data_IF_913726680543
#
_entry.id   IF_913726680543
#
_cell.length_a   1.000
_cell.length_b   1.000
_cell.length_c   1.000
_cell.angle_alpha   90.00
_cell.angle_beta   90.00
_cell.angle_gamma   90.00
#
_symmetry.space_group_name_H-M   'P 1'
#
loop_
_entity.id
_entity.type
_entity.pdbx_description
1 polymer ?
#
# COMPACT_ATOMS: atom_id res chain seq x y z
N UNK A 1 31.23 -0.90 26.82
CA UNK A 1 29.76 -0.79 26.84
C UNK A 1 28.82 -1.66 26.34
N UNK A 2 27.85 -1.95 27.22
CA UNK A 2 26.78 -3.05 26.58
C UNK A 2 26.45 -2.46 25.52
N UNK A 3 26.36 -3.39 24.24
CA UNK A 3 25.75 -2.86 22.90
C UNK A 3 24.36 -3.29 23.37
N UNK A 4 23.07 -2.42 23.39
CA UNK A 4 21.75 -2.42 24.04
C UNK A 4 21.07 -3.27 22.37
N UNK A 5 21.43 -4.77 22.78
CA UNK A 5 20.83 -5.64 20.95
C UNK A 5 19.55 -5.37 21.45
N UNK A 6 18.28 -4.49 20.98
CA UNK A 6 17.00 -4.35 20.98
C UNK A 6 16.59 -4.02 19.13
N UNK A 7 15.91 -4.73 19.16
CA UNK A 7 14.76 -4.53 17.98
C UNK A 7 13.57 -3.28 18.15
N UNK A 8 13.85 -2.46 17.37
CA UNK A 8 12.29 -1.60 17.19
C UNK A 8 11.71 -2.15 16.54
N UNK A 9 10.30 -2.15 16.60
CA UNK A 9 9.52 -2.75 15.28
C UNK A 9 8.14 -1.29 15.62
N UNK A 10 7.69 -1.31 14.74
CA UNK A 10 6.21 -0.35 14.46
C UNK A 10 5.48 -1.22 13.30
N UNK A 11 4.29 -1.55 13.47
CA UNK A 11 3.35 -2.45 12.54
C UNK A 11 1.60 -1.19 12.71
N UNK A 12 1.35 -1.17 11.49
CA UNK A 12 -0.31 -0.54 11.25
C UNK A 12 -0.67 -1.74 10.03
N UNK A 13 -2.04 -1.48 10.14
CA UNK A 13 -2.83 -1.62 9.11
C UNK A 13 -2.75 -1.22 7.87
N UNK A 14 -2.56 -1.33 6.51
CA UNK A 14 -2.66 -0.77 5.54
C UNK A 14 -3.50 -1.52 4.20
N UNK A 15 -3.69 -1.32 3.06
CA UNK A 15 -3.73 -1.77 2.20
C UNK A 15 -2.63 -1.75 0.67
N UNK A 16 -2.54 -3.19 0.68
CA UNK A 16 -1.63 -3.36 -0.54
C UNK A 16 -1.93 -3.52 -2.03
N UNK A 17 -1.74 -2.00 -2.56
CA UNK A 17 -2.29 -1.77 -3.46
C UNK A 17 -1.95 -2.91 -4.85
N UNK A 18 -2.66 -2.65 -6.14
CA UNK A 18 -2.47 -2.46 -7.24
C UNK A 18 -3.20 -4.36 -7.51
N UNK A 19 -3.73 -5.03 -6.74
CA UNK A 19 -3.69 -6.11 -6.39
C UNK A 19 -4.38 -6.48 -8.01
N UNK A 20 -5.18 -5.65 -8.65
CA UNK A 20 -6.13 -6.01 -9.70
C UNK A 20 -5.06 -6.39 -11.20
N UNK A 21 -3.36 -5.65 -10.98
CA UNK A 21 -2.41 -6.14 -12.13
C UNK A 21 -2.13 -7.46 -11.54
N UNK A 22 -1.96 -7.75 -10.56
CA UNK A 22 -1.40 -9.02 -9.79
C UNK A 22 -1.73 -10.28 -9.84
N UNK A 23 -3.34 -9.63 -9.85
CA UNK A 23 -4.22 -11.52 -9.74
C UNK A 23 -4.00 -12.46 -10.22
N UNK A 24 -3.71 -12.51 -11.25
CA UNK A 24 -2.93 -13.71 -12.68
C UNK A 24 -2.24 -14.49 -12.10
N UNK A 25 -1.44 -13.76 -11.21
CA UNK A 25 0.25 -14.50 -10.88
C UNK A 25 0.56 -14.50 -9.64
N UNK A 26 -0.27 -14.13 -8.42
CA UNK A 26 -0.50 -14.28 -6.75
C UNK A 26 -1.73 -14.43 -6.22
N UNK A 27 -1.99 -15.38 -5.96
CA UNK A 27 -2.98 -15.31 -4.69
C UNK A 27 -2.72 -15.51 -3.33
N UNK A 28 -3.51 -14.43 -2.73
CA UNK A 28 -2.95 -14.01 -1.51
C UNK A 28 -3.50 -14.62 -0.14
N UNK A 29 -2.42 -15.44 0.74
CA UNK A 29 -2.91 -16.44 1.81
C UNK A 29 -2.65 -15.69 2.66
N UNK A 30 -3.72 -15.44 4.21
CA UNK A 30 -3.37 -15.15 5.55
C UNK A 30 -2.31 -15.95 5.85
N UNK A 31 -1.31 -14.79 6.88
CA UNK A 31 -0.08 -15.04 6.86
C UNK A 31 1.05 -14.79 6.17
N UNK A 32 0.31 -14.90 4.67
CA UNK A 32 2.04 -14.39 3.81
C UNK A 32 2.61 -12.82 4.22
N UNK A 33 3.96 -13.35 4.24
CA UNK A 33 4.83 -12.34 4.52
C UNK A 33 5.74 -12.06 3.08
N UNK A 34 5.29 -10.61 2.66
CA UNK A 34 6.50 -9.95 1.74
C UNK A 34 7.17 -9.13 1.84
N UNK A 35 8.82 -8.76 1.23
CA UNK A 35 9.81 -7.89 1.70
C UNK A 35 8.89 -6.45 0.73
N UNK A 36 9.52 -5.61 1.67
CA UNK A 36 8.76 -4.44 0.80
C UNK A 36 10.63 -3.61 -0.01
N UNK A 37 10.31 -3.33 -0.95
CA UNK A 37 11.96 -2.57 -1.65
C UNK A 37 11.38 -1.74 -2.39
N UNK A 38 12.25 -0.23 -2.46
CA UNK A 38 12.32 0.50 -3.06
C UNK A 38 12.44 0.36 -4.30
N UNK A 39 11.08 0.94 -5.85
CA UNK A 39 11.40 0.75 -6.77
C UNK A 39 11.90 1.99 -7.52
N UNK A 40 12.83 1.98 -7.72
CA UNK A 40 13.39 3.08 -8.28
C UNK A 40 12.77 3.59 -10.08
N UNK A 41 12.46 3.17 -10.67
CA UNK A 41 12.07 3.12 -11.87
C UNK A 41 10.52 2.82 -12.44
N UNK A 42 9.53 3.26 -11.18
CA UNK A 42 8.02 3.60 -11.51
C UNK A 42 7.90 4.69 -11.81
N UNK A 43 7.02 4.94 -12.80
CA UNK A 43 6.62 6.28 -13.58
C UNK A 43 6.23 7.45 -12.86
N UNK A 44 4.97 6.87 -12.28
CA UNK A 44 3.96 7.12 -11.58
C UNK A 44 4.50 8.11 -10.14
N UNK A 45 5.11 7.41 -9.38
CA UNK A 45 5.84 7.47 -8.10
C UNK A 45 7.17 7.33 -8.11
N UNK A 46 7.49 7.95 -7.94
CA UNK A 46 9.34 7.90 -7.66
C UNK A 46 9.80 7.42 -5.98
N UNK A 47 9.38 7.18 -4.86
CA UNK A 47 8.99 6.27 -4.30
C UNK A 47 8.27 5.82 -3.87
N UNK A 48 7.80 4.86 -4.49
CA UNK A 48 7.38 3.88 -4.72
C UNK A 48 7.97 2.46 -4.17
N UNK A 49 6.84 1.73 -3.36
CA UNK A 49 7.81 1.19 -2.50
C UNK A 49 7.15 -0.58 -2.51
N UNK A 50 7.73 -1.29 -3.73
CA UNK A 50 6.94 -2.48 -3.71
C UNK A 50 6.65 -3.53 -2.97
N UNK A 51 6.00 -4.44 -2.42
CA UNK A 51 6.04 -5.39 -1.74
C UNK A 51 6.13 -6.92 -2.73
N UNK A 52 7.36 -7.63 -2.30
CA UNK A 52 7.80 -8.29 -3.21
C UNK A 52 8.13 -10.15 -2.70
N UNK A 53 8.35 -11.24 -3.67
CA UNK A 53 8.22 -12.56 -2.85
C UNK A 53 8.93 -13.21 -3.98
N UNK A 54 9.37 -14.36 -3.63
CA UNK A 54 10.19 -15.12 -4.51
C UNK A 54 8.70 -16.41 -4.77
N UNK A 55 8.56 -15.96 -5.75
CA UNK A 55 7.13 -17.10 -6.12
C UNK A 55 7.88 -18.61 -6.92
N UNK A 56 6.81 -19.86 -6.70
CA UNK A 56 7.89 -21.13 -6.87
C UNK A 56 7.53 -20.80 -8.63
N UNK A 57 8.73 -21.64 -9.45
CA UNK A 57 8.83 -21.23 -10.45
C UNK A 57 9.60 -19.80 -11.05
N UNK A 58 9.93 -18.71 -9.97
CA UNK A 58 10.48 -17.31 -10.85
C UNK A 58 12.00 -18.21 -9.77
N UNK A 59 13.17 -16.87 -10.69
CA UNK A 59 14.38 -17.24 -10.08
C UNK A 59 14.71 -15.78 -9.88
N UNK A 60 13.65 -14.74 -9.74
CA UNK A 60 13.77 -13.76 -8.96
C UNK A 60 12.64 -13.43 -8.25
N UNK A 61 12.11 -12.39 -7.43
CA UNK A 61 11.83 -11.68 -6.64
C UNK A 61 10.78 -11.38 -7.12
N UNK A 62 9.18 -11.62 -7.59
CA UNK A 62 8.57 -10.45 -8.80
C UNK A 62 7.54 -9.60 -7.58
N UNK A 63 7.13 -8.42 -7.67
CA UNK A 63 6.02 -7.31 -7.80
C UNK A 63 4.57 -7.84 -7.94
N UNK A 64 4.22 -8.04 -5.83
CA UNK A 64 3.28 -8.00 -5.98
C UNK A 64 2.12 -7.37 -5.55
N UNK A 65 2.36 -6.01 -5.54
CA UNK A 65 1.69 -4.61 -5.00
C UNK A 65 2.55 -3.63 -4.04
N UNK A 66 1.94 -2.32 -4.07
CA UNK A 66 2.86 -1.29 -3.66
C UNK A 66 2.35 -0.81 -2.10
N UNK A 67 2.73 -0.27 -1.43
CA UNK A 67 2.25 0.60 -0.40
C UNK A 67 1.73 1.58 -0.96
N UNK A 68 0.44 2.37 0.05
CA UNK A 68 -0.07 3.34 -0.46
C UNK A 68 0.98 4.38 -1.03
N UNK A 69 0.87 5.42 -1.62
CA UNK A 69 2.02 6.32 -2.02
C UNK A 69 1.77 7.82 -0.92
N UNK A 70 0.73 8.09 -0.02
CA UNK A 70 0.78 8.83 1.06
C UNK A 70 1.58 7.99 1.96
N UNK A 71 2.31 7.53 1.63
CA UNK A 71 3.16 6.41 2.80
C UNK A 71 4.68 6.18 2.27
N UNK A 72 4.55 6.04 0.96
CA UNK A 72 5.82 6.09 0.23
C UNK A 72 6.90 6.60 0.44
N UNK A 73 6.95 7.63 0.86
CA UNK A 73 8.00 8.61 0.40
C UNK A 73 8.79 8.40 1.72
N UNK A 74 8.08 8.65 3.08
CA UNK A 74 8.41 8.21 4.32
C UNK A 74 9.13 6.60 4.62
N UNK A 75 8.27 5.75 3.96
CA UNK A 75 8.78 4.53 4.32
C UNK A 75 10.17 3.64 3.24
N UNK A 76 10.47 5.07 2.49
CA UNK A 76 11.26 4.82 1.80
C UNK A 76 12.64 5.58 2.21
N UNK A 77 12.27 6.46 3.43
CA UNK A 77 13.36 7.31 3.86
C UNK A 77 13.84 5.80 5.04
N UNK A 78 13.02 5.07 5.78
CA UNK A 78 13.71 4.62 6.59
C UNK A 78 14.21 3.32 6.20
N UNK A 79 13.81 2.66 5.14
CA UNK A 79 14.52 2.18 4.05
C UNK A 79 16.02 2.59 3.60
N UNK A 80 16.21 3.56 3.11
CA UNK A 80 17.64 4.64 3.12
C UNK A 80 18.44 4.42 3.94
N UNK A 81 17.91 4.55 5.57
CA UNK A 81 18.52 4.43 7.43
C UNK A 81 18.94 3.01 7.47
N UNK A 82 18.52 1.82 6.77
CA UNK A 82 18.68 0.81 7.38
C UNK A 82 17.40 -0.46 7.70
N UNK A 83 15.89 0.05 7.45
CA UNK A 83 14.96 -0.20 7.98
C UNK A 83 14.35 -1.58 7.06
N UNK A 84 14.34 -2.44 7.74
CA UNK A 84 13.68 -3.62 7.46
C UNK A 84 12.31 -3.43 7.10
N UNK A 85 11.57 -3.21 6.19
CA UNK A 85 9.99 -3.29 5.95
C UNK A 85 9.46 -4.45 5.32
N UNK A 86 8.54 -4.98 6.51
CA UNK A 86 7.85 -6.18 5.33
C UNK A 86 5.96 -5.86 5.56
N UNK A 87 5.22 -6.87 4.84
CA UNK A 87 4.24 -6.84 4.65
C UNK A 87 3.68 -7.94 5.40
N UNK A 88 2.30 -8.09 6.29
CA UNK A 88 2.09 -9.46 6.78
C UNK A 88 0.23 -9.60 6.01
N UNK A 89 -0.14 -10.09 5.20
CA UNK A 89 -1.58 -10.67 4.70
C UNK A 89 -2.21 -11.20 5.97
N UNK A 90 -3.52 -9.88 6.10
CA UNK A 90 -4.23 -10.29 7.02
C UNK A 90 -5.67 -10.65 6.64
N UNK A 91 -6.18 -10.80 5.59
CA UNK A 91 -6.87 -11.18 4.50
C UNK A 91 -6.99 -11.35 3.25
N UNK A 92 -7.15 -12.54 2.78
CA UNK A 92 -7.13 -13.01 1.06
C UNK A 92 -7.65 -12.60 0.36
N UNK A 93 -9.06 -11.90 0.99
CA UNK A 93 -9.86 -11.03 -0.24
C UNK A 93 -9.63 -9.75 -0.26
N UNK A 94 -9.65 -9.47 -1.72
CA UNK A 94 -9.51 -8.15 -1.96
C UNK A 94 -10.98 -7.04 -1.65
N UNK A 95 -10.22 -5.56 -2.07
CA UNK A 95 -11.45 -4.43 -1.48
C UNK A 95 -10.81 -3.55 -2.43
N UNK A 96 -11.85 -2.98 -2.35
CA UNK A 96 -11.82 -1.77 -3.24
C UNK A 96 -10.48 -0.65 -2.49
N UNK A 97 -9.77 -0.27 -3.89
CA UNK A 97 -9.02 0.57 -2.76
C UNK A 97 -9.51 2.56 -2.96
N UNK A 98 -9.44 3.06 -1.72
CA UNK A 98 -9.92 4.45 -1.41
C UNK A 98 -9.64 5.68 -2.57
N UNK A 99 -9.56 5.33 -3.49
CA UNK A 99 -8.97 6.49 -4.56
C UNK A 99 -10.27 6.09 -5.58
N UNK A 100 -10.65 7.50 -6.35
CA UNK A 100 -12.01 7.49 -6.96
C UNK A 100 -11.59 7.20 -8.29
N UNK A 101 -10.24 6.88 -8.98
CA UNK A 101 -9.72 5.74 -10.14
C UNK A 101 -10.16 4.39 -9.65
N UNK A 102 -10.47 4.15 -8.81
CA UNK A 102 -10.62 2.73 -7.90
C UNK A 102 -9.42 1.65 -7.52
N UNK A 103 -9.61 0.58 -8.04
CA UNK A 103 -8.67 -0.51 -7.67
C UNK A 103 -8.62 -1.48 -7.04
N UNK A 104 -8.12 -2.29 -6.79
CA UNK A 104 -8.22 -3.44 -6.29
C UNK A 104 -7.27 -3.31 -5.15
N UNK A 105 -7.17 -3.87 -3.36
CA UNK A 105 -5.84 -3.33 -2.41
C UNK A 105 -5.84 -5.19 -1.57
N UNK A 106 -5.19 -5.37 -1.10
CA UNK A 106 -5.39 -6.73 -0.01
C UNK A 106 -4.48 -5.94 1.24
N UNK A 107 -5.61 -6.65 2.66
CA UNK A 107 -5.27 -5.97 3.84
C UNK A 107 -4.25 -6.41 4.02
N UNK A 108 -3.21 -5.73 4.64
CA UNK A 108 -2.11 -6.55 5.08
C UNK A 108 -1.60 -5.78 6.61
N UNK A 109 -0.80 -5.70 7.08
CA UNK A 109 -0.15 -5.36 8.26
C UNK A 109 1.30 -4.83 7.71
N UNK A 110 1.70 -3.55 7.75
CA UNK A 110 3.19 -3.46 7.38
C UNK A 110 3.45 -3.19 8.52
N UNK A 111 5.06 -3.96 8.82
CA UNK A 111 6.03 -3.79 9.51
C UNK A 111 7.00 -3.20 9.38
N UNK A 112 7.54 -2.02 9.99
CA UNK A 112 9.06 -1.59 9.93
C UNK A 112 9.73 -2.33 11.06
N UNK A 113 11.08 -2.18 11.22
CA UNK A 113 11.76 -3.00 11.95
C UNK A 113 13.49 -2.50 11.71
N UNK A 114 14.49 -2.05 12.78
CA UNK A 114 14.85 -1.19 12.87
C UNK A 114 16.20 -1.96 13.91
N UNK A 115 17.44 -1.73 13.88
CA UNK A 115 18.19 -1.75 15.45
C UNK A 115 17.59 -0.69 16.29
N UNK A 116 18.20 -1.22 17.56
CA UNK A 116 17.58 0.27 18.80
C UNK A 116 18.60 1.08 18.76
N UNK A 117 18.80 2.40 18.31
CA UNK A 117 19.32 3.30 18.26
C UNK A 117 18.45 4.61 18.70
N UNK A 118 19.05 5.79 19.64
CA UNK A 118 18.46 6.88 20.19
C UNK A 118 17.83 7.46 18.62
N UNK A 119 18.78 7.54 17.11
CA UNK A 119 18.34 8.36 15.59
C UNK A 119 16.99 7.11 15.32
N UNK A 120 17.05 5.78 15.56
CA UNK A 120 15.99 4.85 15.32
C UNK A 120 14.69 4.96 15.90
N UNK A 121 14.56 5.63 17.16
CA UNK A 121 13.62 5.92 18.23
C UNK A 121 13.27 6.83 17.45
N UNK A 122 13.60 7.97 17.26
CA UNK A 122 13.08 9.22 16.86
C UNK A 122 12.58 9.24 15.55
N UNK A 123 12.92 8.37 14.71
CA UNK A 123 12.71 8.20 13.38
C UNK A 123 11.38 7.15 12.81
N UNK A 124 11.70 6.10 14.30
CA UNK A 124 10.06 5.47 14.25
C UNK A 124 8.85 6.33 14.73
N UNK A 125 9.25 6.98 15.50
CA UNK A 125 8.31 7.62 16.13
C UNK A 125 7.60 9.14 15.41
N UNK A 126 8.49 9.53 14.24
CA UNK A 126 8.08 10.52 13.38
C UNK A 126 7.45 9.96 12.23
N UNK A 127 7.88 8.69 12.02
CA UNK A 127 7.00 7.60 10.73
C UNK A 127 5.55 7.59 11.35
N UNK A 128 5.50 7.16 12.74
CA UNK A 128 4.39 6.94 13.21
C UNK A 128 3.20 7.86 13.03
N UNK A 129 3.42 9.06 13.86
CA UNK A 129 3.05 10.38 13.50
C UNK A 129 2.47 10.72 11.50
N UNK A 130 3.62 10.56 10.89
CA UNK A 130 3.37 10.63 9.73
C UNK A 130 1.89 9.62 8.77
N UNK A 131 2.24 8.38 9.36
CA UNK A 131 1.42 7.24 9.17
C UNK A 131 -0.22 7.84 9.44
N UNK A 132 0.04 8.16 10.68
CA UNK A 132 -1.05 8.73 11.65
C UNK A 132 -1.89 9.74 10.58
N UNK A 133 -1.17 10.66 10.37
CA UNK A 133 -1.77 11.77 9.54
C UNK A 133 -1.74 11.63 7.99
N UNK A 134 -1.03 10.75 7.31
CA UNK A 134 -1.06 10.87 6.13
C UNK A 134 -2.08 9.53 5.32
N UNK A 135 -2.27 9.02 6.16
CA UNK A 135 -2.91 7.18 5.75
C UNK A 135 -4.24 6.85 6.84
N UNK A 136 -5.00 6.43 6.24
CA UNK A 136 -6.43 6.48 6.69
C UNK A 136 -6.97 5.04 5.88
N UNK A 137 -6.62 4.10 7.30
CA UNK A 137 -7.23 2.60 7.13
C UNK A 137 -8.38 2.56 6.73
N UNK A 138 -9.34 1.90 5.82
CA UNK A 138 -10.60 1.84 5.35
C UNK A 138 -11.81 0.94 6.58
N UNK A 139 -11.89 2.06 7.46
CA UNK A 139 -13.34 1.30 8.31
C UNK A 139 -14.36 0.70 8.02
N UNK A 140 -14.94 -0.45 8.16
CA UNK A 140 -16.29 -1.18 7.63
C UNK A 140 -16.71 -0.70 6.45
N UNK A 141 -15.58 -0.75 5.32
CA UNK A 141 -15.46 -0.14 4.24
C UNK A 141 -16.44 0.65 3.36
N UNK A 142 -15.72 1.78 4.91
CA UNK A 142 -16.40 3.51 4.50
C UNK A 142 -15.26 3.92 3.78
N UNK A 143 -14.67 4.27 3.05
CA UNK A 143 -13.26 5.13 2.54
C UNK A 143 -14.02 6.62 2.38
N UNK A 144 -12.54 7.25 2.87
CA UNK A 144 -12.67 8.13 2.92
C UNK A 144 -11.32 9.03 1.39
N UNK A 145 -12.18 9.37 0.34
CA UNK A 145 -11.64 9.64 -0.74
C UNK A 145 -10.08 10.50 -0.54
N UNK A 146 -9.37 10.28 -0.68
CA UNK A 146 -8.15 10.47 -0.76
C UNK A 146 -7.07 11.21 -1.86
N UNK A 147 -8.16 11.02 -3.29
CA UNK A 147 -7.23 11.16 -4.58
C UNK A 147 -6.59 12.39 -4.57
N UNK A 148 -7.54 13.61 -4.28
CA UNK A 148 -6.74 14.60 -4.51
C UNK A 148 -5.31 15.06 -3.81
N UNK A 149 -5.04 14.41 -2.41
CA UNK A 149 -3.92 14.29 -2.20
C UNK A 149 -2.64 13.80 -2.33
N UNK A 150 -3.05 12.62 -3.18
CA UNK A 150 -2.15 11.39 -3.72
C UNK A 150 -2.06 11.78 -5.55
N UNK A 151 -2.95 12.25 -5.58
CA UNK A 151 -3.27 12.11 -7.41
C UNK A 151 -3.69 13.49 -7.62
N UNK A 152 -2.98 14.50 -7.04
CA UNK A 152 -3.33 16.09 -7.75
C UNK A 152 -3.69 16.32 -9.67
N UNK A 153 -2.92 15.32 -10.32
CA UNK A 153 -2.92 15.28 -11.79
C UNK A 153 -3.81 14.74 -12.59
N UNK A 154 -5.16 14.09 -11.53
CA UNK A 154 -5.51 13.53 -12.12
C UNK A 154 -7.49 14.27 -11.98
N UNK A 155 -7.13 15.62 -11.94
CA UNK A 155 -8.33 16.04 -12.42
C UNK A 155 -8.48 16.52 -13.77
N UNK A 156 -9.17 15.80 -14.46
CA UNK A 156 -10.50 15.74 -15.64
C UNK A 156 -10.94 14.69 -15.91
N UNK A 157 -12.52 15.04 -16.54
CA UNK A 157 -13.28 14.16 -17.20
C UNK A 157 -13.95 12.55 -16.20
N UNK A 158 -15.06 12.78 -15.22
CA UNK A 158 -16.10 12.00 -15.24
C UNK A 158 -16.98 13.25 -15.02
N UNK A 159 -17.60 14.17 -16.11
CA UNK A 159 -19.52 14.34 -15.69
C UNK A 159 -19.74 13.34 -16.63
N UNK A 160 -20.09 12.56 -15.92
CA UNK A 160 -20.99 11.29 -16.56
C UNK A 160 -22.46 11.63 -16.41
N UNK A 161 -23.43 12.22 -17.38
CA UNK A 161 -24.48 12.91 -17.27
C UNK A 161 -25.67 11.88 -16.80
N UNK A 162 -26.08 12.19 -15.81
CA UNK A 162 -27.62 11.68 -15.41
C UNK A 162 -28.56 11.84 -16.78
N UNK A 163 -28.97 10.88 -17.14
CA UNK A 163 -30.38 10.78 -18.14
C UNK A 163 -31.40 9.57 -17.57
N UNK A 164 -32.34 10.36 -16.88
CA UNK A 164 -33.37 9.45 -16.37
C UNK A 164 -34.18 8.63 -17.71
N UNK A 165 -35.21 7.73 -17.84
CA UNK A 165 -35.84 7.85 -18.93
C UNK A 165 -35.72 7.05 -20.19
N UNK A 166 -35.79 5.88 -20.57
CA UNK A 166 -36.92 5.78 -21.81
C UNK A 166 -37.14 4.69 -21.80
N UNK A 167 -38.74 4.92 -21.89
CA UNK A 167 -39.60 3.73 -21.64
C UNK A 167 -40.15 3.24 -23.13
N UNK A 168 -40.34 2.49 -23.76
CA UNK A 168 -41.25 2.25 -24.80
C UNK A 168 -41.23 1.25 -25.52
N UNK A 169 -41.84 -0.11 -25.96
CA UNK A 169 -42.11 -0.78 -27.35
C UNK A 169 -41.36 -1.32 -28.07
N UNK A 170 -41.22 -2.51 -28.89
CA UNK A 170 -41.88 -3.72 -29.42
C UNK A 170 -40.89 -4.62 -29.80
N UNK A 171 -41.86 -5.52 -30.09
CA UNK A 171 -41.78 -6.96 -31.07
C UNK A 171 -41.38 -8.38 -30.28
N UNK A 172 -42.43 -9.46 -30.68
CA UNK A 172 -42.77 -9.53 -31.73
C UNK A 172 -44.52 -10.64 -31.26
#
# INVERSE_FOLDING_TARGET
MASVSGTLQYSFPCGLRGFHVYKEIWKPKVGDVLSCIHERNYQHDRYAIAATKLLPGRLSNVTLGHLPREISRFTRFLISIGADVFVTVKDAHFRRSPLIQGGLEIPVEATVRMETSTKNVEAIERFKQLVEQHYKEPVNGQFEDCTKDVLPDHEEETESSSDEEDQNITSE
#
